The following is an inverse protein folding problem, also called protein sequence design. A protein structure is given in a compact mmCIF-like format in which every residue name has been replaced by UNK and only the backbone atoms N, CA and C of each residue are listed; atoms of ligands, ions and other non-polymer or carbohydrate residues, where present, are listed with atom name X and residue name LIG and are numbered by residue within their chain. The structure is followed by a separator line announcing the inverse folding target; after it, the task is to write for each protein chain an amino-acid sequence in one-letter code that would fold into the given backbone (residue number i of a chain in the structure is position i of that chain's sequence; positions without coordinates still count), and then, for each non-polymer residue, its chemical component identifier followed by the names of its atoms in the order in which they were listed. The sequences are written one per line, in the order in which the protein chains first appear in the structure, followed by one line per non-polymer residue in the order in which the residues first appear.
data_IF_201158218930
#
_entry.id   IF_201158218930
#
_cell.length_a   1.000
_cell.length_b   1.000
_cell.length_c   1.000
_cell.angle_alpha   90.00
_cell.angle_beta   90.00
_cell.angle_gamma   90.00
#
_symmetry.space_group_name_H-M   'P 1'
#
loop_
_entity.id
_entity.type
_entity.pdbx_description
1 polymer ?
#
# COMPACT_ATOMS: atom_id res chain seq x y z
N UNK A 1 10.20 44.74 -4.90
CA UNK A 1 10.83 45.04 -4.07
C UNK A 1 11.71 44.03 -3.28
N UNK A 2 12.86 44.12 -2.56
CA UNK A 2 13.60 43.29 -2.24
C UNK A 2 13.12 42.65 -0.66
N UNK A 3 13.15 41.23 -0.03
CA UNK A 3 12.44 41.02 0.97
C UNK A 3 13.48 41.77 2.32
N UNK A 4 12.88 42.05 3.08
CA UNK A 4 13.60 43.11 4.46
C UNK A 4 14.74 41.88 5.00
N UNK A 5 15.80 42.64 5.59
CA UNK A 5 16.68 41.54 6.24
C UNK A 5 16.32 40.49 7.29
N UNK A 6 15.61 41.12 7.93
CA UNK A 6 14.82 40.05 9.60
C UNK A 6 14.27 39.48 8.73
N UNK A 7 13.08 39.42 7.95
CA UNK A 7 12.71 38.48 6.88
C UNK A 7 13.50 37.35 6.41
N UNK A 8 15.06 37.94 6.01
CA UNK A 8 15.81 36.84 5.44
C UNK A 8 16.22 35.93 6.27
N UNK A 9 16.43 36.71 7.40
CA UNK A 9 17.08 36.39 8.30
C UNK A 9 16.69 35.19 9.47
N UNK A 10 14.88 35.50 9.19
CA UNK A 10 14.05 34.27 9.78
C UNK A 10 13.79 33.07 9.04
N UNK A 11 13.92 33.49 7.50
CA UNK A 11 13.87 32.54 6.75
C UNK A 11 15.14 31.38 6.75
N UNK A 12 16.41 32.12 6.92
CA UNK A 12 17.62 30.95 7.21
C UNK A 12 17.60 30.44 8.13
N UNK A 13 16.90 30.80 9.68
CA UNK A 13 17.14 29.97 10.51
C UNK A 13 16.14 28.40 10.35
N UNK A 14 14.70 28.74 9.16
CA UNK A 14 14.34 27.66 9.57
C UNK A 14 14.65 26.70 7.97
N UNK A 15 15.54 27.06 7.37
CA UNK A 15 16.34 26.42 5.96
C UNK A 15 16.96 27.25 5.41
N UNK A 16 18.06 26.45 4.45
CA UNK A 16 19.31 26.88 4.16
C UNK A 16 19.32 27.27 2.81
N UNK A 17 17.95 26.51 2.23
CA UNK A 17 17.72 26.68 0.88
C UNK A 17 16.55 27.46 0.64
N UNK A 18 16.96 28.71 0.08
CA UNK A 18 16.13 29.99 -0.35
C UNK A 18 16.44 30.19 -1.86
N UNK A 19 15.46 30.04 -2.64
CA UNK A 19 15.70 30.96 -4.43
C UNK A 19 14.73 32.06 -3.58
N UNK A 20 15.34 32.70 -4.45
CA UNK A 20 14.92 34.65 -4.64
C UNK A 20 14.19 34.57 -5.90
N UNK A 21 13.04 34.95 -6.26
CA UNK A 21 12.47 35.20 -7.46
C UNK A 21 11.31 36.45 -7.44
N UNK A 22 11.31 37.24 -8.86
CA UNK A 22 10.59 38.69 -8.57
C UNK A 22 9.22 37.72 -9.70
N UNK A 23 8.09 37.49 -9.16
CA UNK A 23 6.49 37.54 -9.69
C UNK A 23 6.28 38.84 -11.08
N UNK A 24 7.31 39.65 -11.09
CA UNK A 24 7.02 40.99 -11.86
C UNK A 24 8.18 40.94 -13.25
N UNK A 25 8.98 40.14 -13.14
CA UNK A 25 10.35 40.64 -13.94
C UNK A 25 10.09 39.38 -14.76
N UNK A 26 9.67 39.62 -15.75
CA UNK A 26 9.02 38.64 -17.13
C UNK A 26 9.82 38.36 -17.66
N UNK A 27 11.16 39.36 -18.16
CA UNK A 27 12.31 39.14 -18.76
C UNK A 27 13.37 37.71 -18.19
N UNK A 28 13.03 37.90 -16.72
CA UNK A 28 14.33 36.41 -15.97
C UNK A 28 12.82 35.51 -15.87
N UNK A 29 12.19 35.49 -16.13
CA UNK A 29 11.09 34.22 -16.09
C UNK A 29 11.63 32.87 -16.00
N UNK A 30 12.25 32.81 -17.13
CA UNK A 30 12.91 31.22 -17.90
C UNK A 30 14.30 30.96 -16.75
N UNK A 31 15.15 31.99 -16.49
CA UNK A 31 15.52 31.71 -15.08
C UNK A 31 15.55 31.56 -14.35
N UNK A 32 13.96 32.21 -13.53
CA UNK A 32 13.64 31.19 -11.97
C UNK A 32 13.22 30.22 -12.41
N UNK A 33 12.48 29.69 -13.22
CA UNK A 33 11.68 28.46 -13.43
C UNK A 33 12.76 27.34 -13.52
N UNK A 34 13.62 28.11 -14.31
CA UNK A 34 14.83 26.46 -14.47
C UNK A 34 15.59 26.66 -13.13
N UNK A 35 16.04 27.93 -12.33
CA UNK A 35 16.84 27.55 -11.16
C UNK A 35 15.32 26.79 -10.30
N UNK A 36 14.18 27.07 -10.40
CA UNK A 36 13.56 26.32 -9.16
C UNK A 36 13.11 24.94 -9.59
N UNK A 37 13.30 24.73 -10.79
CA UNK A 37 13.16 22.82 -11.52
C UNK A 37 14.44 22.49 -10.74
N UNK A 38 15.56 22.93 -10.80
CA UNK A 38 17.12 22.32 -10.61
C UNK A 38 17.05 22.52 -9.11
N UNK A 39 16.57 23.47 -8.37
CA UNK A 39 16.41 23.33 -6.57
C UNK A 39 15.83 22.44 -6.17
N UNK A 40 14.26 21.87 -7.12
CA UNK A 40 13.29 20.60 -6.80
C UNK A 40 13.77 19.55 -6.79
N UNK A 41 15.06 19.27 -7.55
CA UNK A 41 15.38 18.23 -8.25
C UNK A 41 15.80 17.62 -7.18
N UNK A 42 17.18 18.47 -7.01
CA UNK A 42 17.80 18.55 -6.17
C UNK A 42 17.78 18.05 -4.79
N UNK A 43 16.58 18.78 -4.35
CA UNK A 43 15.98 17.89 -2.92
C UNK A 43 14.83 16.85 -2.84
N UNK A 44 14.80 16.84 -4.01
CA UNK A 44 13.51 15.93 -4.17
C UNK A 44 14.32 14.24 -4.15
N UNK A 45 13.42 13.39 -3.13
CA UNK A 45 13.99 11.97 -2.91
C UNK A 45 14.50 11.19 -4.44
N UNK A 46 15.55 10.67 -4.65
CA UNK A 46 15.67 9.55 -5.46
C UNK A 46 14.45 8.99 -6.08
N UNK A 47 13.86 7.86 -4.71
CA UNK A 47 12.48 7.58 -4.87
C UNK A 47 11.19 8.18 -5.41
N UNK A 48 11.43 9.55 -5.27
CA UNK A 48 10.56 10.50 -6.27
C UNK A 48 11.07 10.29 -7.43
N UNK A 49 12.07 10.79 -8.06
CA UNK A 49 12.25 10.83 -9.41
C UNK A 49 12.28 9.73 -10.23
N UNK A 50 12.55 8.56 -9.32
CA UNK A 50 12.33 6.86 -9.82
C UNK A 50 12.13 5.92 -8.98
N UNK A 51 10.49 6.41 -8.78
CA UNK A 51 9.62 5.22 -8.00
C UNK A 51 9.89 3.42 -8.21
N UNK A 52 9.71 2.96 -7.48
CA UNK A 52 10.30 1.74 -7.24
C UNK A 52 8.80 1.04 -8.58
N UNK A 53 8.67 -0.16 -9.09
CA UNK A 53 8.16 -0.66 -9.79
C UNK A 53 6.96 -1.62 -8.97
N UNK A 54 6.17 -1.34 -9.35
CA UNK A 54 4.81 -1.61 -8.61
C UNK A 54 4.99 -3.35 -9.24
N UNK A 55 5.30 -4.01 -9.77
CA UNK A 55 4.78 -5.58 -10.20
C UNK A 55 6.43 -5.55 -11.27
N UNK A 56 6.21 -4.51 -12.27
CA UNK A 56 7.68 -5.26 -13.16
C UNK A 56 8.46 -5.73 -12.80
N UNK A 57 9.44 -5.59 -11.27
CA UNK A 57 10.83 -6.27 -11.05
C UNK A 57 10.11 -7.55 -10.47
N UNK A 58 8.97 -8.29 -10.44
CA UNK A 58 8.63 -9.61 -10.04
C UNK A 58 8.43 -10.10 -11.35
N UNK A 59 8.41 -9.54 -12.48
CA UNK A 59 8.43 -10.15 -13.94
C UNK A 59 9.16 -10.06 -14.08
N UNK A 60 9.57 -11.15 -15.48
CA UNK A 60 10.76 -10.93 -16.42
C UNK A 60 10.63 -10.44 -17.84
N UNK A 61 11.38 -10.13 -18.38
CA UNK A 61 11.16 -9.36 -19.91
C UNK A 61 10.23 -10.04 -20.54
N UNK A 62 9.21 -9.75 -21.57
CA UNK A 62 8.37 -11.16 -22.06
C UNK A 62 7.41 -11.34 -21.18
N UNK A 63 7.52 -11.36 -19.56
CA UNK A 63 7.06 -12.11 -18.90
C UNK A 63 5.12 -11.85 -19.09
N UNK A 64 4.18 -12.78 -18.24
CA UNK A 64 3.07 -12.38 -17.93
C UNK A 64 2.62 -12.41 -16.49
N UNK A 65 2.15 -11.19 -16.07
CA UNK A 65 0.98 -10.84 -14.92
C UNK A 65 -0.19 -11.65 -14.82
N UNK A 66 -0.96 -12.39 -14.27
CA UNK A 66 -2.24 -12.77 -14.51
C UNK A 66 -2.78 -12.02 -12.93
N UNK A 67 -3.92 -10.98 -13.33
CA UNK A 67 -4.30 -10.45 -12.22
C UNK A 67 -6.07 -10.74 -12.06
N UNK A 68 -5.80 -11.03 -11.24
CA UNK A 68 -7.34 -11.94 -10.55
C UNK A 68 -8.26 -10.69 -9.96
N UNK A 69 -9.65 -10.28 -10.90
CA UNK A 69 -10.28 -9.21 -10.36
C UNK A 69 -11.35 -9.70 -10.43
N UNK A 70 -12.24 -9.57 -9.12
CA UNK A 70 -13.52 -10.47 -8.75
C UNK A 70 -14.47 -9.09 -9.06
N UNK A 71 -15.93 -9.22 -9.16
CA UNK A 71 -16.87 -8.45 -9.65
C UNK A 71 -17.04 -7.19 -8.02
N UNK A 72 -16.04 -6.36 -8.18
CA UNK A 72 -16.73 -5.18 -6.96
C UNK A 72 -17.68 -4.41 -7.31
N UNK A 73 -18.78 -4.49 -6.31
CA UNK A 73 -19.95 -3.23 -6.64
C UNK A 73 -19.69 -2.00 -5.91
N UNK A 74 -18.35 -1.97 -5.26
CA UNK A 74 -17.77 -0.29 -4.84
C UNK A 74 -16.91 0.37 -6.06
N UNK A 75 -17.07 -0.43 -7.36
CA UNK A 75 -15.93 -0.29 -8.41
C UNK A 75 -17.22 0.57 -9.23
N UNK A 76 -17.20 2.03 -9.92
CA UNK A 76 -17.60 2.34 -10.87
C UNK A 76 -18.00 1.21 -11.93
N UNK A 77 -19.03 1.13 -12.48
CA UNK A 77 -19.92 0.25 -13.41
C UNK A 77 -18.44 0.27 -14.84
N UNK A 78 -18.50 -0.49 -15.35
CA UNK A 78 -17.82 -0.65 -16.78
C UNK A 78 -16.09 -0.46 -16.26
N UNK A 79 -15.55 0.14 -14.93
CA UNK A 79 -14.11 0.28 -14.78
C UNK A 79 -13.46 -0.02 -13.23
N UNK A 80 -12.21 0.07 -14.08
CA UNK A 80 -10.99 -1.20 -12.84
C UNK A 80 -10.99 -0.14 -12.15
N UNK A 81 -9.96 -0.38 -10.82
CA UNK A 81 -9.82 0.45 -9.54
C UNK A 81 -8.97 0.82 -9.99
N UNK A 82 -8.22 2.03 -9.06
CA UNK A 82 -6.47 2.57 -9.35
C UNK A 82 -5.99 1.49 -9.23
N UNK A 83 -5.71 0.27 -8.51
CA UNK A 83 -4.60 -0.38 -8.06
C UNK A 83 -4.67 -1.48 -9.04
N UNK A 84 -5.41 -1.64 -9.46
CA UNK A 84 -5.70 -2.63 -10.94
C UNK A 84 -5.23 -2.20 -12.13
N UNK A 85 -5.68 -1.15 -12.60
CA UNK A 85 -5.25 -0.01 -14.05
C UNK A 85 -3.30 0.19 -13.36
N UNK A 86 -2.71 0.74 -12.62
CA UNK A 86 -1.57 0.94 -12.09
C UNK A 86 -0.64 -0.49 -12.35
N UNK A 87 -1.16 -1.27 -11.87
CA UNK A 87 -0.49 -2.93 -12.05
C UNK A 87 -0.57 -3.25 -13.08
N UNK A 88 -1.68 -2.97 -14.05
CA UNK A 88 -1.34 -3.30 -16.16
C UNK A 88 -0.18 -2.26 -16.10
N UNK A 89 -0.50 -1.38 -16.05
CA UNK A 89 -0.03 -0.19 -16.48
C UNK A 89 1.64 -0.14 -16.14
N UNK A 90 2.33 -0.80 -15.09
CA UNK A 90 3.36 -1.04 -14.11
C UNK A 90 3.92 -2.22 -14.83
N UNK A 91 3.31 -3.42 -15.31
CA UNK A 91 3.64 -4.66 -16.37
C UNK A 91 3.97 -4.44 -17.44
N UNK A 92 2.89 -3.19 -18.04
CA UNK A 92 3.49 -2.83 -19.20
C UNK A 92 4.64 -1.90 -19.82
N UNK A 93 4.92 -1.04 -18.77
CA UNK A 93 6.06 0.13 -18.88
C UNK A 93 7.49 -1.30 -18.60
N UNK A 94 7.77 -2.39 -17.93
CA UNK A 94 8.60 -3.39 -17.61
C UNK A 94 8.44 -4.15 -19.05
N UNK A 95 7.81 -4.24 -19.63
CA UNK A 95 7.90 -5.01 -21.22
C UNK A 95 7.44 -6.43 -20.74
N UNK A 96 6.07 -6.40 -19.99
CA UNK A 96 5.75 -7.70 -19.64
C UNK A 96 4.64 -7.58 -20.39
N UNK A 97 3.37 -8.25 -20.23
CA UNK A 97 2.04 -8.60 -20.77
C UNK A 97 1.04 -8.62 -18.98
N UNK A 98 -0.17 -8.24 -19.17
CA UNK A 98 -1.03 -8.42 -18.30
C UNK A 98 -2.40 -9.23 -18.60
N UNK A 99 -2.35 -10.07 -18.17
CA UNK A 99 -3.95 -11.09 -18.64
C UNK A 99 -4.75 -10.42 -17.04
N UNK A 100 -6.00 -9.56 -17.41
CA UNK A 100 -7.10 -9.93 -16.60
C UNK A 100 -7.90 -10.94 -16.47
N UNK A 101 -8.78 -11.58 -15.44
CA UNK A 101 -9.54 -12.28 -15.38
C UNK A 101 -10.53 -12.25 -14.26
N UNK A 102 -11.34 -12.71 -13.87
CA UNK A 102 -12.34 -13.17 -12.79
C UNK A 102 -11.60 -14.39 -12.10
N UNK A 103 -11.69 -14.14 -10.54
CA UNK A 103 -11.63 -15.65 -10.03
C UNK A 103 -12.34 -16.59 -10.38
N UNK A 104 -13.24 -16.74 -10.95
CA UNK A 104 -13.38 -17.94 -11.24
C UNK A 104 -12.90 -18.64 -12.95
N UNK A 105 -13.01 -17.91 -13.62
CA UNK A 105 -12.08 -18.50 -14.62
C UNK A 105 -10.33 -18.50 -14.56
N UNK A 106 -9.96 -18.33 -13.67
CA UNK A 106 -8.55 -18.18 -13.21
C UNK A 106 -7.68 -19.73 -13.39
N UNK A 107 -8.53 -20.59 -12.78
CA UNK A 107 -8.03 -21.85 -12.55
C UNK A 107 -7.95 -22.35 -14.04
N UNK A 108 -9.07 -22.34 -14.95
CA UNK A 108 -9.20 -22.41 -16.25
C UNK A 108 -7.83 -21.79 -17.34
N UNK A 109 -7.71 -20.70 -17.03
CA UNK A 109 -6.90 -19.51 -17.79
C UNK A 109 -5.66 -19.93 -17.20
N UNK A 110 -4.99 -20.36 -16.15
CA UNK A 110 -3.56 -21.01 -15.89
C UNK A 110 -3.46 -22.10 -16.92
N UNK A 111 -4.01 -23.05 -16.56
CA UNK A 111 -4.00 -24.29 -17.29
C UNK A 111 -3.71 -24.09 -18.91
N UNK A 112 -4.69 -23.49 -19.40
CA UNK A 112 -4.35 -22.99 -20.72
C UNK A 112 -3.12 -22.25 -21.40
N UNK A 113 -2.34 -21.54 -20.24
CA UNK A 113 -1.43 -20.99 -20.60
C UNK A 113 -0.38 -21.94 -20.86
N UNK A 114 0.47 -21.78 -22.44
CA UNK A 114 1.26 -22.60 -22.73
C UNK A 114 2.59 -22.53 -21.49
N UNK A 115 2.86 -20.96 -21.09
CA UNK A 115 4.02 -20.72 -20.18
C UNK A 115 3.00 -20.50 -18.75
N UNK A 116 4.02 -20.78 -17.62
CA UNK A 116 3.49 -20.28 -16.34
C UNK A 116 3.54 -19.07 -16.10
N UNK A 117 2.96 -17.94 -15.80
CA UNK A 117 3.10 -16.51 -15.53
C UNK A 117 4.04 -16.54 -14.52
N UNK A 118 4.62 -15.63 -15.02
CA UNK A 118 5.67 -14.95 -13.56
C UNK A 118 5.10 -14.11 -12.03
N UNK A 119 3.55 -13.83 -11.97
CA UNK A 119 3.50 -13.96 -10.90
C UNK A 119 2.01 -13.60 -11.15
N UNK A 120 0.77 -14.22 -10.29
CA UNK A 120 -0.58 -13.67 -9.87
C UNK A 120 -1.23 -13.20 -8.86
N UNK A 121 -1.76 -12.07 -9.37
CA UNK A 121 -2.10 -10.78 -8.46
C UNK A 121 -3.42 -10.60 -8.14
N UNK A 122 -4.26 -10.85 -6.96
CA UNK A 122 -5.48 -10.56 -6.64
C UNK A 122 -6.11 -9.49 -6.40
N UNK A 123 -7.22 -9.09 -5.96
CA UNK A 123 -8.07 -8.45 -5.11
C UNK A 123 -8.11 -9.28 -3.81
N UNK A 124 -7.94 -8.70 -2.43
CA UNK A 124 -7.55 -9.35 -1.22
C UNK A 124 -9.02 -10.48 -0.95
N UNK A 125 -9.87 -9.94 -1.09
CA UNK A 125 -11.11 -10.76 -0.90
C UNK A 125 -11.47 -12.19 -1.47
N UNK A 126 -10.11 -12.25 -2.53
CA UNK A 126 -10.16 -13.38 -3.22
C UNK A 126 -9.03 -14.61 -3.29
N UNK A 127 -8.11 -13.26 -1.88
CA UNK A 127 -6.62 -14.40 -1.67
C UNK A 127 -6.81 -15.81 -1.29
N UNK A 128 -7.79 -16.28 -0.41
CA UNK A 128 -7.53 -18.11 -0.51
C UNK A 128 -8.25 -18.65 -1.90
N UNK A 129 -8.79 -18.35 -2.43
CA UNK A 129 -9.15 -19.10 -3.85
C UNK A 129 -8.12 -18.74 -4.48
N UNK A 130 -7.53 -18.05 -4.72
CA UNK A 130 -6.16 -17.85 -6.15
C UNK A 130 -4.91 -18.74 -5.69
N UNK A 131 -4.79 -18.42 -3.79
CA UNK A 131 -3.66 -18.77 -3.05
C UNK A 131 -3.98 -20.54 -3.72
N UNK A 132 -5.22 -20.91 -3.03
CA UNK A 132 -5.53 -22.60 -3.57
C UNK A 132 -5.63 -22.74 -5.26
N UNK A 133 -5.75 -22.05 -5.86
CA UNK A 133 -5.79 -22.62 -7.78
C UNK A 133 -4.37 -22.59 -7.91
N UNK A 134 -3.32 -21.52 -7.10
CA UNK A 134 -1.90 -21.25 -8.07
C UNK A 134 -1.44 -22.67 -7.66
N UNK A 135 -0.38 -22.85 -8.63
CA UNK A 135 0.65 -23.98 -8.15
C UNK A 135 1.32 -23.32 -7.75
N UNK A 136 2.37 -24.50 -6.88
CA UNK A 136 3.57 -23.89 -5.84
C UNK A 136 4.56 -23.02 -6.32
N UNK A 137 4.92 -23.34 -7.87
CA UNK A 137 6.13 -22.36 -8.17
C UNK A 137 5.71 -21.36 -8.83
N UNK A 138 4.56 -20.90 -9.06
CA UNK A 138 4.11 -19.61 -9.61
C UNK A 138 3.58 -18.51 -8.49
N UNK A 139 4.75 -17.54 -8.21
CA UNK A 139 4.30 -16.50 -7.40
C UNK A 139 3.23 -15.77 -7.54
N UNK A 140 2.75 -15.49 -5.76
CA UNK A 140 1.37 -14.71 -6.09
C UNK A 140 1.39 -13.80 -4.62
N UNK A 141 0.50 -12.71 -4.95
CA UNK A 141 0.33 -11.93 -4.02
C UNK A 141 -1.15 -10.98 -4.14
N UNK A 142 -1.52 -10.42 -3.00
CA UNK A 142 -2.36 -9.12 -3.67
C UNK A 142 -2.18 -7.49 -3.96
N UNK A 143 -3.06 -6.62 -4.43
CA UNK A 143 -2.99 -5.72 -4.82
C UNK A 143 -2.72 -4.57 -3.46
N UNK A 144 -3.35 -5.33 -2.63
CA UNK A 144 -3.03 -4.47 -1.33
C UNK A 144 -1.38 -4.62 -0.87
N UNK A 145 -0.98 -5.70 -1.04
CA UNK A 145 0.31 -6.35 -0.71
C UNK A 145 1.27 -4.97 -1.29
N UNK A 146 1.04 -5.16 -2.67
CA UNK A 146 1.90 -4.93 -3.88
C UNK A 146 2.01 -3.05 -3.51
N UNK A 147 0.84 -2.54 -3.00
CA UNK A 147 1.01 -1.17 -2.50
C UNK A 147 1.14 -0.68 -1.26
N UNK A 148 0.97 -2.35 0.00
CA UNK A 148 2.25 -1.71 1.25
C UNK A 148 3.65 -1.97 0.64
N UNK A 149 3.98 -2.44 0.11
CA UNK A 149 5.85 -2.27 -0.65
C UNK A 149 5.78 -1.12 -1.59
N UNK A 150 5.14 -0.46 -2.09
CA UNK A 150 5.27 0.49 -3.36
C UNK A 150 4.93 2.32 -2.50
N UNK A 151 4.03 1.82 -1.89
CA UNK A 151 3.99 3.06 -0.95
C UNK A 151 3.94 2.72 0.56
N UNK A 152 4.30 2.18 1.30
CA UNK A 152 4.53 1.82 2.60
C UNK A 152 6.19 0.97 2.68
N UNK A 153 5.69 0.19 3.83
CA UNK A 153 6.97 -0.46 4.39
C UNK A 153 6.41 -1.94 4.52
N UNK A 154 6.73 -2.80 3.63
CA UNK A 154 5.97 -4.01 3.74
C UNK A 154 6.84 -4.88 4.59
N UNK A 155 7.63 -4.59 4.84
CA UNK A 155 8.87 -5.44 5.88
C UNK A 155 8.13 -5.31 7.56
N UNK A 156 7.81 -3.48 7.73
CA UNK A 156 7.39 -3.95 8.70
C UNK A 156 5.44 -4.21 9.07
N UNK A 157 5.05 -3.42 8.07
CA UNK A 157 3.56 -4.31 7.81
C UNK A 157 3.54 -5.58 8.05
N UNK A 158 4.54 -6.99 7.47
CA UNK A 158 4.56 -8.12 7.63
C UNK A 158 5.03 -8.71 9.14
N UNK A 159 5.57 -7.86 9.66
CA UNK A 159 5.94 -8.09 11.48
C UNK A 159 5.21 -7.67 11.66
N UNK A 160 4.42 -6.18 11.61
CA UNK A 160 3.51 -6.20 12.57
C UNK A 160 2.16 -6.57 12.55
N UNK A 161 1.66 -7.71 11.41
CA UNK A 161 0.47 -8.49 11.32
C UNK A 161 0.69 -9.85 12.50
N UNK A 162 1.06 -9.98 13.08
CA UNK A 162 1.22 -11.44 13.83
C UNK A 162 0.83 -10.79 15.05
N UNK A 163 0.91 -9.03 15.65
CA UNK A 163 0.29 -8.46 16.80
C UNK A 163 -1.86 -8.85 16.46
N UNK A 164 -2.00 -9.87 15.41
CA UNK A 164 -3.26 -9.78 15.74
C UNK A 164 -3.29 -11.20 16.24
N UNK A 165 -2.96 -11.74 16.68
CA UNK A 165 -2.48 -12.99 17.66
C UNK A 165 -2.87 -12.63 18.96
N UNK A 166 -1.61 -11.58 19.58
CA UNK A 166 -1.94 -11.01 20.69
C UNK A 166 -2.75 -10.20 21.06
N UNK A 167 -4.08 -9.90 20.09
CA UNK A 167 -5.37 -9.20 20.47
C UNK A 167 -6.17 -9.85 21.58
N UNK A 168 -6.61 -9.25 22.30
CA UNK A 168 -7.91 -9.62 23.18
C UNK A 168 -9.14 -9.25 23.35
N UNK A 169 -10.28 -9.71 23.74
CA UNK A 169 -11.93 -9.28 23.77
C UNK A 169 -11.94 -7.68 24.32
N UNK A 170 -12.24 -6.64 23.90
CA UNK A 170 -12.09 -5.31 24.96
C UNK A 170 -11.09 -4.81 23.78
N UNK A 171 -9.75 -5.17 23.38
CA UNK A 171 -9.10 -4.59 22.72
C UNK A 171 -9.25 -3.07 21.72
N UNK A 172 -8.61 -1.92 21.64
CA UNK A 172 -9.12 -1.22 19.97
C UNK A 172 -8.24 -1.11 19.36
N UNK A 173 -8.31 -1.34 18.03
CA UNK A 173 -8.04 -1.40 16.71
C UNK A 173 -8.27 0.13 15.90
N UNK A 174 -7.60 0.16 15.21
CA UNK A 174 -7.73 1.55 14.17
C UNK A 174 -7.73 0.87 12.56
N UNK A 175 -9.07 1.51 12.10
CA UNK A 175 -8.88 1.11 10.47
C UNK A 175 -8.78 2.15 10.17
N UNK A 176 -7.09 2.31 9.26
CA UNK A 176 -6.76 3.68 8.31
C UNK A 176 -7.41 3.08 7.43
N UNK A 177 -8.48 4.63 6.43
CA UNK A 177 -8.76 4.87 5.10
C UNK A 177 -7.84 5.92 4.75
N UNK A 178 -7.48 5.39 3.52
CA UNK A 178 -7.07 6.65 2.19
C UNK A 178 -7.85 7.74 2.19
N UNK A 179 -8.95 7.06 1.64
CA UNK A 179 -10.39 7.96 0.93
C UNK A 179 -11.97 8.23 1.87
N UNK A 180 -12.26 8.79 1.27
CA UNK A 180 -13.65 9.21 1.86
C UNK A 180 -14.32 8.12 1.17
N UNK A 181 -14.34 7.20 0.96
CA UNK A 181 -15.90 6.40 -0.51
C UNK A 181 -17.03 6.48 0.87
N UNK A 182 -18.08 5.96 -0.08
CA UNK A 182 -19.49 5.15 0.71
C UNK A 182 -19.17 4.39 0.92
N UNK A 183 -19.82 3.80 2.03
CA UNK A 183 -19.44 2.39 2.16
C UNK A 183 -20.11 1.95 1.95
N UNK A 184 -20.66 0.55 1.43
CA UNK A 184 -21.58 -0.04 0.99
C UNK A 184 -21.85 -1.45 2.17
N UNK A 185 -23.32 -2.13 2.00
CA UNK A 185 -23.15 -2.86 2.66
C UNK A 185 -21.86 -4.43 3.40
N UNK A 186 -20.77 -4.49 2.28
CA UNK A 186 -20.29 -5.43 2.05
C UNK A 186 -18.88 -4.75 2.33
N UNK A 187 -18.39 -3.51 3.08
CA UNK A 187 -17.08 -2.68 2.78
C UNK A 187 -16.07 -3.63 3.69
N UNK A 188 -15.01 -3.66 2.62
CA UNK A 188 -13.71 -4.57 3.12
C UNK A 188 -13.15 -3.95 4.51
N UNK A 189 -13.07 -2.25 4.63
CA UNK A 189 -12.74 -1.83 5.80
C UNK A 189 -13.55 -1.68 7.26
N UNK A 190 -14.75 -1.66 6.50
CA UNK A 190 -15.76 -1.32 7.67
C UNK A 190 -16.44 -2.23 8.50
N UNK A 191 -16.96 -3.24 7.28
CA UNK A 191 -17.73 -4.61 7.67
C UNK A 191 -16.96 -5.60 7.92
N UNK A 192 -16.14 -6.17 6.43
CA UNK A 192 -15.36 -7.16 6.46
C UNK A 192 -14.25 -8.04 7.33
N UNK A 193 -13.67 -7.02 7.50
CA UNK A 193 -11.94 -7.04 8.41
C UNK A 193 -12.75 -6.90 10.16
N UNK A 194 -13.55 -6.21 10.27
CA UNK A 194 -13.86 -6.57 11.38
C UNK A 194 -14.57 -7.72 12.21
N UNK A 195 -15.18 -8.10 11.13
CA UNK A 195 -16.42 -9.19 11.16
C UNK A 195 -15.09 -10.42 11.34
N UNK A 196 -13.90 -10.61 10.22
CA UNK A 196 -12.75 -11.72 10.67
C UNK A 196 -12.12 -11.58 11.83
N UNK A 197 -12.11 -10.49 12.64
CA UNK A 197 -11.22 -9.85 13.65
C UNK A 197 -11.73 -10.36 14.88
N UNK A 198 -12.89 -10.09 14.63
CA UNK A 198 -13.79 -10.37 15.79
C UNK A 198 -14.15 -12.27 16.18
N UNK A 199 -14.07 -12.53 14.51
CA UNK A 199 -14.14 -14.36 14.58
C UNK A 199 -12.82 -15.10 15.00
N UNK A 200 -11.20 -14.45 14.49
CA UNK A 200 -10.20 -14.75 15.07
C UNK A 200 -9.78 -14.93 16.51
N UNK A 201 -10.36 -13.72 16.67
CA UNK A 201 -10.41 -13.44 18.61
C UNK A 201 -10.89 -14.41 19.34
N UNK A 202 -12.44 -14.59 18.41
CA UNK A 202 -13.40 -15.24 19.74
C UNK A 202 -14.10 -14.47 20.68
N UNK A 203 -13.90 -12.90 20.11
CA UNK A 203 -14.83 -11.71 20.89
C UNK A 203 -14.87 -10.50 20.31
N UNK A 204 -15.41 -9.41 20.98
CA UNK A 204 -15.55 -8.44 20.53
C UNK A 204 -14.48 -7.31 20.85
N UNK A 205 -14.22 -6.86 19.86
CA UNK A 205 -13.20 -5.62 19.73
C UNK A 205 -13.45 -4.12 19.29
N UNK A 206 -13.38 -2.93 19.97
CA UNK A 206 -13.66 -1.98 19.51
C UNK A 206 -12.69 -1.74 18.40
N UNK A 207 -13.74 -1.21 17.65
CA UNK A 207 -12.80 -0.41 16.26
C UNK A 207 -12.95 1.05 15.66
N UNK A 208 -12.34 1.65 15.55
CA UNK A 208 -12.43 3.11 14.90
C UNK A 208 -12.01 2.99 13.56
N UNK A 209 -12.41 4.11 13.37
CA UNK A 209 -12.14 3.95 11.59
C UNK A 209 -11.49 5.93 11.03
N UNK A 210 -10.18 5.89 10.27
CA UNK A 210 -10.23 7.32 10.06
C UNK A 210 -9.86 7.03 8.62
N UNK A 211 -10.43 8.32 7.85
CA UNK A 211 -10.66 8.67 6.11
C UNK A 211 -9.94 9.62 6.36
N UNK A 212 -9.48 9.66 4.88
CA UNK A 212 -9.01 10.77 3.90
C UNK A 212 -7.62 11.28 4.89
N UNK A 213 -7.73 12.49 5.56
CA UNK A 213 -6.70 12.95 6.20
C UNK A 213 -7.09 13.48 7.78
N UNK A 214 -7.76 12.24 8.36
CA UNK A 214 -7.98 12.71 9.62
C UNK A 214 -7.23 11.34 10.56
N UNK A 215 -6.57 11.44 10.24
CA UNK A 215 -5.57 10.31 11.33
C UNK A 215 -5.19 10.81 12.67
N UNK A 216 -5.72 10.17 13.52
CA UNK A 216 -5.64 10.36 14.89
C UNK A 216 -4.49 10.84 15.44
N UNK A 217 -4.66 12.00 16.01
CA UNK A 217 -3.25 12.00 17.11
C UNK A 217 -2.83 11.10 18.09
N UNK A 218 -3.77 10.56 19.41
CA UNK A 218 -3.61 9.83 20.02
C UNK A 218 -3.51 8.41 19.56
N UNK A 219 -2.67 8.01 19.04
CA UNK A 219 -2.68 6.15 18.81
C UNK A 219 -1.76 5.58 19.61
N UNK A 220 -1.67 5.76 21.04
CA UNK A 220 -1.50 4.58 21.90
C UNK A 220 -2.59 4.16 22.48
N UNK A 221 -3.64 4.25 22.50
CA UNK A 221 -5.03 3.52 22.31
C UNK A 221 -5.17 2.62 21.44
N UNK A 222 -4.73 2.18 20.68
CA UNK A 222 -4.39 1.14 19.69
C UNK A 222 -3.84 0.25 19.68
N UNK A 223 -4.38 -0.81 19.80
CA UNK A 223 -3.40 -2.42 20.09
C UNK A 223 -2.86 -2.20 18.54
N UNK A 224 -3.28 -2.15 17.47
CA UNK A 224 -2.96 -2.82 16.03
C UNK A 224 -3.78 -1.67 15.06
N UNK A 225 -3.16 -1.00 14.25
CA UNK A 225 -3.53 -0.36 12.83
C UNK A 225 -3.70 -0.80 11.58
N UNK A 226 -4.65 -1.20 11.51
CA UNK A 226 -5.11 -1.82 9.95
C UNK A 226 -5.44 -0.88 8.84
N UNK A 227 -4.39 -0.50 7.89
CA UNK A 227 -3.95 0.46 6.93
C UNK A 227 -4.86 -0.13 6.02
N UNK A 228 -5.95 0.79 4.98
CA UNK A 228 -5.78 0.38 3.92
C UNK A 228 -4.79 0.57 2.53
N UNK A 229 -4.76 0.08 1.18
CA UNK A 229 -3.67 -0.13 0.17
C UNK A 229 -2.58 1.39 -0.14
N UNK A 230 -3.83 2.20 0.48
CA UNK A 230 -3.58 3.74 -0.05
C UNK A 230 -3.29 4.16 -0.72
N UNK A 231 -4.23 3.70 -2.12
CA UNK A 231 -4.04 4.29 -3.73
C UNK A 231 -4.12 5.54 -3.94
N UNK A 232 -4.74 6.26 -3.22
CA UNK A 232 -5.46 7.71 -2.59
C UNK A 232 -4.30 8.96 -2.14
N UNK A 233 -3.37 7.72 -1.08
CA UNK A 233 -2.34 8.66 -0.53
C UNK A 233 -0.65 8.66 -1.26
N UNK A 234 -0.05 9.47 -1.18
CA UNK A 234 1.20 9.79 -1.21
C UNK A 234 2.22 8.91 -0.77
N UNK A 235 3.16 8.38 -1.12
CA UNK A 235 4.37 7.85 -0.68
C UNK A 235 4.83 8.42 0.98
N UNK A 236 5.26 9.47 0.67
CA UNK A 236 5.36 10.24 1.86
C UNK A 236 4.22 10.32 2.90
N UNK A 237 3.62 10.09 2.82
CA UNK A 237 1.95 10.51 3.51
C UNK A 237 1.88 8.84 4.13
N UNK A 238 2.14 7.75 3.54
CA UNK A 238 1.78 6.75 4.23
C UNK A 238 2.94 6.26 5.47
N UNK A 239 4.19 6.91 4.95
CA UNK A 239 5.18 6.26 5.72
C UNK A 239 5.53 7.01 7.20
N UNK A 240 4.89 8.76 6.54
CA UNK A 240 4.59 9.58 7.91
C UNK A 240 3.54 8.77 8.97
N UNK A 241 2.55 7.99 8.28
CA UNK A 241 1.68 7.18 9.29
C UNK A 241 1.99 6.10 10.18
N UNK A 242 2.96 5.60 9.18
CA UNK A 242 3.40 4.62 9.61
C UNK A 242 4.53 4.71 11.23
N UNK A 243 5.43 5.69 10.89
CA UNK A 243 6.35 6.29 11.00
C UNK A 243 5.83 6.92 12.37
N UNK A 244 5.13 7.87 12.58
CA UNK A 244 4.09 8.07 13.36
C UNK A 244 3.25 7.14 14.72
N UNK A 245 2.87 6.13 13.92
CA UNK A 245 2.42 4.97 14.58
C UNK A 245 3.74 4.01 15.39
N UNK A 246 4.71 4.26 15.00
CA UNK A 246 5.63 3.70 15.37
C UNK A 246 6.71 3.93 16.80
N UNK A 247 6.49 5.52 16.21
CA UNK A 247 7.15 6.77 17.68
C UNK A 247 6.39 5.87 18.65
N UNK A 248 4.91 5.71 18.77
CA UNK A 248 3.91 5.55 19.74
C UNK A 248 4.36 4.37 20.23
N UNK A 249 4.80 3.39 19.84
CA UNK A 249 5.18 1.86 19.63
C UNK A 249 3.67 1.31 18.98
N UNK A 250 2.97 1.51 18.32
CA UNK A 250 1.77 0.41 17.82
C UNK A 250 2.26 0.23 16.24
N UNK A 251 1.93 -1.32 16.35
CA UNK A 251 1.87 -1.81 15.10
C UNK A 251 1.27 -1.33 13.93
N UNK A 252 1.94 -1.37 12.98
CA UNK A 252 0.90 -1.07 11.55
C UNK A 252 1.05 -2.58 10.85
N UNK A 253 0.29 -2.88 10.14
CA UNK A 253 -0.33 -3.55 9.08
C UNK A 253 -1.22 -3.25 8.22
N UNK A 254 -1.23 -3.90 6.68
CA UNK A 254 -2.34 -3.58 6.08
C UNK A 254 -3.58 -4.74 5.71
N UNK A 255 -4.69 -4.20 4.75
CA UNK A 255 -6.09 -4.97 4.92
C UNK A 255 -5.29 -6.49 4.15
N UNK A 256 -4.46 -6.47 2.99
CA UNK A 256 -4.29 -7.66 2.32
C UNK A 256 -3.34 -8.27 3.00
N UNK A 257 -2.41 -8.01 4.32
CA UNK A 257 -1.91 -8.73 5.23
C UNK A 257 -2.70 -9.22 6.19
N UNK A 258 -3.68 -7.84 6.87
CA UNK A 258 -4.51 -8.44 7.84
C UNK A 258 -5.64 -10.02 7.37
N UNK A 259 -5.73 -9.74 5.71
CA UNK A 259 -6.86 -10.74 5.31
C UNK A 259 -6.15 -11.86 4.81
N UNK A 260 -5.07 -11.60 4.70
CA UNK A 260 -3.81 -13.08 4.52
C UNK A 260 -3.68 -13.91 5.62
N UNK A 261 -3.37 -12.72 6.39
CA UNK A 261 -2.87 -14.16 7.80
C UNK A 261 -4.52 -14.51 8.19
N UNK A 262 -5.05 -14.08 8.70
CA UNK A 262 -6.52 -14.39 9.38
C UNK A 262 -7.14 -15.93 8.20
N UNK A 263 -6.57 -15.68 6.84
CA UNK A 263 -7.10 -16.66 6.07
C UNK A 263 -6.31 -17.72 6.13
N UNK A 264 -4.58 -17.70 7.07
CA UNK A 264 -3.78 -18.82 7.12
C UNK A 264 -3.08 -18.80 5.69
N UNK A 265 -2.84 -17.96 4.77
CA UNK A 265 -1.89 -17.91 3.25
C UNK A 265 -1.18 -16.78 3.39
N UNK A 266 -0.95 -16.89 4.79
CA UNK A 266 0.43 -15.00 4.63
C UNK A 266 1.54 -15.63 3.54
N UNK A 267 2.06 -16.99 4.50
CA UNK A 267 3.76 -17.10 3.96
C UNK A 267 3.82 -17.03 2.33
N UNK A 268 2.36 -17.61 1.40
CA UNK A 268 2.25 -17.62 0.42
C UNK A 268 2.05 -16.23 -0.58
N UNK A 269 1.64 -15.35 0.11
CA UNK A 269 1.09 -14.28 -0.45
C UNK A 269 2.29 -13.11 -0.62
N UNK A 270 3.78 -13.94 0.97
CA UNK A 270 4.96 -13.12 0.72
C UNK A 270 6.16 -13.46 0.37
N UNK A 271 5.68 -15.00 -0.61
CA UNK A 271 6.86 -15.67 -0.70
C UNK A 271 7.52 -14.83 -2.01
N UNK A 272 6.75 -13.67 -2.94
CA UNK A 272 7.73 -12.91 -3.54
C UNK A 272 8.32 -11.79 -2.80
N UNK A 273 8.29 -11.69 -1.78
CA UNK A 273 8.97 -10.65 -1.16
C UNK A 273 9.71 -11.06 0.46
N UNK A 274 10.87 -11.88 0.16
CA UNK A 274 11.59 -12.57 0.68
C UNK A 274 11.91 -11.78 2.25
N UNK A 275 12.29 -10.78 2.51
CA UNK A 275 12.79 -9.95 3.28
C UNK A 275 11.25 -9.14 4.30
N UNK A 276 10.32 -9.49 3.38
CA UNK A 276 9.06 -9.67 4.58
C UNK A 276 8.66 -10.78 4.97
N UNK A 277 8.79 -11.76 4.42
CA UNK A 277 8.22 -13.24 4.57
C UNK A 277 9.55 -13.37 5.91
N UNK A 278 10.49 -13.24 6.28
CA UNK A 278 11.62 -13.46 7.11
C UNK A 278 11.54 -12.39 8.34
N UNK A 279 10.85 -11.27 8.39
CA UNK A 279 10.57 -10.80 9.03
C UNK A 279 9.18 -11.07 10.14
N UNK A 280 8.16 -11.34 9.19
CA UNK A 280 7.17 -11.97 9.47
C UNK A 280 7.44 -13.85 10.68
N UNK A 281 8.14 -14.73 9.70
CA UNK A 281 8.61 -15.76 10.65
C UNK A 281 9.37 -15.00 12.10
N UNK A 282 10.32 -14.54 11.60
CA UNK A 282 11.00 -14.07 13.00
C UNK A 282 9.98 -14.00 14.13
N UNK A 283 9.32 -13.04 13.91
CA UNK A 283 8.22 -12.25 14.51
C UNK A 283 7.50 -13.29 15.48
N UNK A 284 6.88 -14.70 14.37
CA UNK A 284 6.13 -15.41 15.11
C UNK A 284 7.00 -16.88 15.83
N UNK A 285 8.26 -16.60 15.40
CA UNK A 285 9.17 -17.56 16.33
C UNK A 285 9.73 -17.20 17.96
N UNK A 286 9.55 -15.50 18.23
CA UNK A 286 9.81 -15.06 19.12
C UNK A 286 8.24 -15.03 19.96
N UNK A 287 6.92 -15.32 19.21
CA UNK A 287 5.79 -15.71 20.01
C UNK A 287 5.81 -17.27 21.26
#
# INVERSE_FOLDING_TARGET
KEPSSSFMEDLRKRTDRILLCSSIDTDKKDKYVNELKKHLIYICPEEFLNPPPLIGDLMTPGGIAVLVVPIDLQAPKGRLILPQVQAIRDALDNDGAALVVKEREYAHILNNLKNPPDISVCDSQVVLKMVADTPGHIKCTTFSILFARYKGDIVEAARSVSAIDKLKPGDKILIGEACSHHPIEDDIGRVKIPRWLRQHIGGDIQIDTSCGRDYPENLKEYKLIVHCGGCMLTRREMLFRIHKARQEGVPVTNYGLCIAFIQGVIERVLSPFPAALDAYRREKRTE
#
